data_IF_558165813909
#
_entry.id   IF_558165813909
#
_cell.length_a   1.000
_cell.length_b   1.000
_cell.length_c   1.000
_cell.angle_alpha   90.00
_cell.angle_beta   90.00
_cell.angle_gamma   90.00
#
_symmetry.space_group_name_H-M   'P 1'
#
loop_
_entity.id
_entity.type
_entity.pdbx_description
1 polymer ?
#
# COMPACT_ATOMS: atom_id res chain seq x y z
N UNK A 1 26.93 -2.70 5.51
CA UNK A 1 25.56 -2.85 4.70
C UNK A 1 25.26 -1.43 5.46
N UNK A 2 25.36 -0.24 4.65
CA UNK A 2 24.87 1.12 5.25
C UNK A 2 23.40 0.58 5.11
N UNK A 3 22.63 0.12 6.47
CA UNK A 3 21.19 0.61 6.43
C UNK A 3 20.48 1.19 5.31
N UNK A 4 19.35 1.43 4.53
CA UNK A 4 18.53 1.95 3.65
C UNK A 4 18.43 3.17 4.72
N UNK A 5 18.13 4.40 4.54
CA UNK A 5 17.90 5.66 5.16
C UNK A 5 16.45 5.01 6.02
N UNK A 6 16.05 5.16 6.88
CA UNK A 6 14.82 5.10 7.60
C UNK A 6 13.63 5.63 7.05
N UNK A 7 14.17 7.09 7.91
CA UNK A 7 13.63 8.14 7.24
C UNK A 7 12.87 7.96 5.58
N UNK A 8 13.49 7.76 4.94
CA UNK A 8 13.81 7.81 3.40
C UNK A 8 12.69 7.19 2.95
N UNK A 9 12.64 5.50 3.84
CA UNK A 9 11.78 4.11 3.02
C UNK A 9 10.58 4.72 3.92
N UNK A 10 10.09 5.26 4.79
CA UNK A 10 9.39 5.27 6.07
C UNK A 10 8.63 6.38 4.82
N UNK A 11 9.34 7.82 4.33
CA UNK A 11 8.66 8.54 3.57
C UNK A 11 7.84 7.75 2.33
N UNK A 12 8.46 7.52 1.77
CA UNK A 12 8.46 6.49 0.48
C UNK A 12 7.19 5.70 0.49
N UNK A 13 7.02 4.78 1.78
CA UNK A 13 6.21 4.12 1.88
C UNK A 13 4.62 5.01 2.22
N UNK A 14 4.50 5.97 3.25
CA UNK A 14 3.85 6.95 3.91
C UNK A 14 3.32 7.59 2.40
N UNK A 15 4.13 7.87 1.37
CA UNK A 15 3.10 8.73 0.23
C UNK A 15 2.57 8.00 -0.99
N UNK A 16 3.05 6.73 -0.71
CA UNK A 16 1.97 5.87 -1.36
C UNK A 16 1.43 4.73 -0.81
N UNK A 17 1.28 4.41 0.29
CA UNK A 17 0.03 4.20 1.10
C UNK A 17 -0.88 5.13 0.56
N UNK A 18 -0.92 6.56 1.21
CA UNK A 18 -2.33 7.63 1.24
C UNK A 18 -2.48 7.37 0.01
N UNK A 19 -2.76 7.48 -1.06
CA UNK A 19 -3.72 7.52 -2.20
C UNK A 19 -3.61 6.08 -2.31
N UNK A 20 -3.27 5.36 -2.07
CA UNK A 20 -3.84 3.63 -2.18
C UNK A 20 -4.80 3.48 -1.45
N UNK A 21 -4.76 3.94 0.03
CA UNK A 21 -5.95 3.64 0.89
C UNK A 21 -6.89 4.87 0.55
N UNK A 22 -7.37 5.54 0.23
CA UNK A 22 -7.94 6.47 0.09
C UNK A 22 -9.00 5.96 -1.70
N UNK A 23 -8.45 5.61 -3.10
CA UNK A 23 -8.96 5.24 -4.22
C UNK A 23 -9.07 3.46 -3.67
N UNK A 24 -8.08 2.70 -3.19
CA UNK A 24 -8.77 1.12 -3.49
C UNK A 24 -10.34 0.87 -2.72
N UNK A 25 -10.48 1.47 -1.16
CA UNK A 25 -11.71 1.39 -0.63
C UNK A 25 -12.96 1.64 -1.04
N UNK A 26 -12.84 2.73 -2.34
CA UNK A 26 -13.97 3.57 -2.93
C UNK A 26 -14.15 2.43 -4.46
N UNK A 27 -12.99 1.93 -4.97
CA UNK A 27 -13.27 1.20 -6.16
C UNK A 27 -13.47 -0.25 -5.36
N UNK A 28 -13.31 -0.15 -4.18
CA UNK A 28 -14.02 -2.12 -3.92
C UNK A 28 -14.83 -2.28 -3.85
N UNK A 29 -15.35 -0.73 -2.85
CA UNK A 29 -17.04 -0.86 -2.93
C UNK A 29 -18.06 -1.07 -3.87
N UNK A 30 -17.85 -0.40 -5.38
CA UNK A 30 -18.62 -0.74 -5.91
C UNK A 30 -18.33 -2.78 -6.49
N UNK A 31 -17.98 -3.47 -5.79
CA UNK A 31 -18.16 -5.08 -5.84
C UNK A 31 -18.19 -5.24 -4.71
N UNK A 32 -18.15 -4.54 -3.50
CA UNK A 32 -18.77 -5.42 -2.37
C UNK A 32 -20.70 -5.21 -1.50
N UNK A 33 -20.99 -4.66 -2.57
CA UNK A 33 -22.47 -4.14 -2.75
C UNK A 33 -22.93 -3.56 -1.16
N UNK A 34 -22.11 -2.87 -0.42
CA UNK A 34 -22.05 -2.03 0.64
C UNK A 34 -22.11 -2.61 1.64
N UNK A 35 -21.46 -3.78 1.81
CA UNK A 35 -20.94 -4.69 2.84
C UNK A 35 -19.58 -3.87 3.35
N UNK A 36 -19.70 -3.01 4.87
CA UNK A 36 -18.74 -2.48 5.13
C UNK A 36 -17.07 -3.93 5.71
N UNK A 37 -17.21 -5.07 6.05
CA UNK A 37 -16.24 -5.46 7.08
C UNK A 37 -15.63 -5.94 5.13
N UNK A 38 -16.46 -6.64 4.29
CA UNK A 38 -16.16 -7.04 3.28
C UNK A 38 -15.38 -6.14 2.78
N UNK A 39 -15.54 -4.74 2.27
CA UNK A 39 -14.87 -3.63 1.63
C UNK A 39 -13.81 -3.61 2.36
N UNK A 40 -13.52 -3.75 3.70
CA UNK A 40 -12.38 -3.80 4.49
C UNK A 40 -11.24 -4.55 4.16
N UNK A 41 -11.75 -5.59 4.48
CA UNK A 41 -10.71 -7.22 4.17
C UNK A 41 -10.28 -7.01 2.90
N UNK A 42 -11.10 -6.82 1.89
CA UNK A 42 -10.64 -7.06 0.41
C UNK A 42 -9.82 -5.72 0.16
N UNK A 43 -10.08 -5.03 0.67
CA UNK A 43 -8.92 -3.92 -0.10
C UNK A 43 -7.56 -3.82 1.19
N UNK A 44 -7.56 -4.35 2.10
CA UNK A 44 -6.44 -4.39 3.03
C UNK A 44 -6.05 -5.58 2.62
N UNK A 45 -6.45 -6.52 2.05
CA UNK A 45 -6.30 -7.70 1.24
C UNK A 45 -5.04 -7.65 -0.09
N UNK A 46 -5.69 -6.40 -0.32
CA UNK A 46 -5.00 -6.05 -1.58
C UNK A 46 -3.87 -5.38 -1.53
N UNK A 47 -3.97 -4.21 -0.55
CA UNK A 47 -3.10 -3.09 -0.44
C UNK A 47 -1.84 -3.60 0.23
N UNK A 48 -1.81 -4.35 1.05
CA UNK A 48 -0.75 -4.95 1.61
C UNK A 48 0.26 -5.96 0.83
N UNK A 49 -0.43 -6.67 -0.29
CA UNK A 49 1.09 -7.65 -1.17
C UNK A 49 1.37 -5.79 -1.90
N UNK A 50 0.53 -5.33 -2.44
CA UNK A 50 1.35 -3.96 -3.37
C UNK A 50 2.22 -2.94 -2.49
N UNK A 51 2.01 -2.72 -1.33
CA UNK A 51 2.90 -1.90 -0.72
C UNK A 51 4.23 -3.24 -0.32
N UNK A 52 3.76 -4.16 -0.37
CA UNK A 52 5.37 -5.44 0.24
C UNK A 52 5.83 -5.53 -0.35
N UNK A 53 5.25 -6.27 -1.63
CA UNK A 53 5.90 -6.98 -3.07
C UNK A 53 6.33 -6.28 -4.05
N UNK A 54 5.91 -5.18 -3.85
CA UNK A 54 5.82 -3.65 -5.82
C UNK A 54 6.79 -2.52 -5.24
N UNK A 55 5.91 -2.15 -3.61
CA UNK A 55 6.58 -0.70 -3.76
C UNK A 55 7.87 -0.54 -2.68
N UNK A 56 8.01 -1.78 -1.66
CA UNK A 56 9.32 -1.71 -0.72
C UNK A 56 10.05 -2.75 -1.97
N UNK A 57 10.17 -3.57 -2.50
CA UNK A 57 11.25 -3.89 -3.22
C UNK A 57 11.39 -2.56 -4.60
N UNK A 58 11.06 -2.17 -4.58
CA UNK A 58 11.49 -1.03 -6.04
C UNK A 58 12.19 0.53 -5.18
N UNK A 59 11.38 0.64 -4.10
CA UNK A 59 12.61 1.43 -3.57
C UNK A 59 13.81 1.20 -3.17
N UNK A 60 13.98 -0.36 -2.41
CA UNK A 60 15.03 -0.92 -2.24
C UNK A 60 15.65 -0.75 -3.70
N UNK A 61 15.62 -1.60 -4.81
CA UNK A 61 16.08 -1.29 -6.21
C UNK A 61 16.46 -0.07 -6.45
N UNK A 62 16.41 0.98 -6.71
CA UNK A 62 15.27 2.39 -6.75
C UNK A 62 16.99 3.01 -5.79
N UNK A 63 17.17 2.77 -4.22
CA UNK A 63 18.06 3.64 -3.94
C UNK A 63 18.80 2.96 -2.93
N UNK A 64 19.33 1.70 -3.66
CA UNK A 64 20.45 0.84 -3.76
C UNK A 64 21.84 1.64 -4.46
#
# INVERSE_FOLDING_TARGET
MKAPNRHLMAFVTFLSLVPMVYFVPDFVAQYTGGIKWLNVVVSVGIIVPIISYIIMPLTIKFFK
#
